data_IF_653447581567
#
_entry.id   IF_653447581567
#
_cell.length_a   1.000
_cell.length_b   1.000
_cell.length_c   1.000
_cell.angle_alpha   90.00
_cell.angle_beta   90.00
_cell.angle_gamma   90.00
#
_symmetry.space_group_name_H-M   'P 1'
#
loop_
_entity.id
_entity.type
_entity.pdbx_description
1 polymer ?
#
# COMPACT_ATOMS: atom_id res chain seq x y z
N UNK A 1 6.67 8.30 3.39
CA UNK A 1 5.63 7.38 3.15
C UNK A 1 4.20 7.95 2.06
N UNK A 2 4.09 6.70 1.11
CA UNK A 2 3.21 7.41 -0.29
C UNK A 2 1.64 7.90 0.42
N UNK A 3 1.20 9.31 -0.17
CA UNK A 3 -0.06 9.39 0.54
C UNK A 3 -1.21 7.88 -0.19
N UNK A 4 -2.21 8.00 0.08
CA UNK A 4 -2.96 7.14 -0.36
C UNK A 4 -3.47 6.97 -2.13
N UNK A 5 -3.21 8.11 -2.72
CA UNK A 5 -3.21 8.34 -3.77
C UNK A 5 -1.61 7.79 -4.78
N UNK A 6 -0.76 8.10 -4.13
CA UNK A 6 0.22 6.84 -4.46
C UNK A 6 0.14 5.49 -4.32
N UNK A 7 -0.43 5.25 -3.39
CA UNK A 7 -0.63 3.90 -3.66
C UNK A 7 -1.71 3.24 -4.04
N UNK A 8 -2.66 4.19 -4.75
CA UNK A 8 -3.71 3.88 -5.72
C UNK A 8 -3.07 3.61 -7.20
N UNK A 9 -1.84 5.06 -7.78
CA UNK A 9 -1.21 4.82 -8.74
C UNK A 9 0.05 3.68 -8.59
N UNK A 10 0.90 3.36 -8.20
CA UNK A 10 1.80 2.29 -7.54
C UNK A 10 0.67 1.16 -7.87
N UNK A 11 -0.14 1.02 -7.21
CA UNK A 11 -0.95 -0.91 -7.85
C UNK A 11 -1.38 -0.80 -8.78
N UNK A 12 -2.15 -0.03 -9.48
CA UNK A 12 -3.00 0.49 -10.59
C UNK A 12 -1.53 0.29 -11.63
N UNK A 13 -0.62 0.43 -11.62
CA UNK A 13 0.62 0.01 -12.55
C UNK A 13 1.39 -1.15 -12.14
N UNK A 14 1.10 -1.74 -11.03
CA UNK A 14 2.00 -3.04 -10.83
C UNK A 14 0.89 -4.48 -10.88
N UNK A 15 -0.29 -3.86 -10.31
CA UNK A 15 -1.14 -4.96 -10.05
C UNK A 15 -2.47 -4.87 -11.52
N UNK A 16 -1.99 -4.01 -12.19
CA UNK A 16 -3.41 -3.63 -13.14
C UNK A 16 -4.71 -2.97 -12.49
N UNK A 17 -4.89 -2.99 -11.58
CA UNK A 17 -6.13 -2.27 -10.52
C UNK A 17 -5.93 -1.31 -9.78
N UNK A 18 -6.97 -1.26 -9.22
CA UNK A 18 -6.98 0.28 -7.69
C UNK A 18 -6.71 -0.83 -6.62
N UNK A 19 -6.55 -0.81 -5.59
CA UNK A 19 -6.08 -1.62 -4.38
C UNK A 19 -7.16 -0.97 -3.30
N UNK A 20 -8.46 -0.01 -3.76
CA UNK A 20 -8.90 0.73 -2.50
C UNK A 20 -9.50 0.91 -1.65
N UNK A 21 -9.93 -0.42 -1.37
CA UNK A 21 -10.83 -1.00 0.03
C UNK A 21 -9.91 -1.20 1.00
N UNK A 22 -8.51 -2.08 0.09
CA UNK A 22 -7.21 -2.27 0.91
C UNK A 22 -6.58 -1.14 1.54
N UNK A 23 -6.23 0.12 0.77
CA UNK A 23 -5.88 1.04 1.31
C UNK A 23 -6.72 2.01 2.16
N UNK A 24 -7.79 2.26 2.07
CA UNK A 24 -8.89 2.54 3.07
C UNK A 24 -8.88 1.48 4.05
N UNK A 25 -8.70 0.31 4.05
CA UNK A 25 -8.79 -0.22 5.45
C UNK A 25 -7.45 -0.06 6.66
N UNK A 26 -6.66 -0.43 5.52
CA UNK A 26 -5.33 -0.56 6.35
C UNK A 26 -4.79 1.31 6.28
N UNK A 27 -5.37 2.02 6.40
CA UNK A 27 -4.96 3.71 6.44
C UNK A 27 -6.00 4.52 7.48
N UNK A 28 -7.43 3.34 7.81
CA UNK A 28 -8.34 3.94 8.19
C UNK A 28 -8.09 3.98 9.84
N UNK A 29 -7.34 3.48 10.83
CA UNK A 29 -6.64 4.02 12.02
C UNK A 29 -5.96 5.53 11.86
N UNK A 30 -4.96 5.91 10.83
CA UNK A 30 -4.64 7.40 10.80
C UNK A 30 -5.75 8.39 11.16
N UNK A 31 -7.25 8.55 11.06
CA UNK A 31 -8.43 9.12 11.46
C UNK A 31 -7.96 9.07 13.00
N UNK A 32 -7.76 8.31 13.58
CA UNK A 32 -7.77 8.76 15.16
C UNK A 32 -6.29 8.76 15.61
N UNK A 33 -5.05 7.86 15.00
CA UNK A 33 -4.03 7.60 15.52
C UNK A 33 -2.55 8.76 14.80
N UNK A 34 -3.18 9.11 13.80
CA UNK A 34 -2.18 9.96 12.77
C UNK A 34 -1.19 9.28 12.66
N UNK A 35 0.14 9.69 12.46
CA UNK A 35 1.59 9.02 12.13
C UNK A 35 1.25 7.28 12.38
N UNK A 36 0.38 6.93 13.88
CA UNK A 36 1.23 5.89 14.60
C UNK A 36 0.26 4.70 14.13
N UNK A 37 -0.75 4.96 12.94
CA UNK A 37 -1.39 3.93 12.59
C UNK A 37 -0.52 3.10 12.07
N UNK A 38 0.41 3.18 11.67
CA UNK A 38 1.33 2.16 10.85
C UNK A 38 2.46 1.19 11.91
N UNK A 39 1.85 1.19 13.06
CA UNK A 39 1.62 0.06 13.71
C UNK A 39 1.02 -1.20 13.79
N UNK A 40 -0.46 -0.63 13.08
CA UNK A 40 -1.22 -1.62 13.10
C UNK A 40 -1.55 -1.89 11.85
N UNK A 41 -1.50 -3.17 11.64
CA UNK A 41 -1.45 -3.47 9.52
C UNK A 41 -0.45 -3.39 9.24
N UNK A 42 0.70 -2.39 9.73
CA UNK A 42 1.89 -2.29 8.76
C UNK A 42 3.20 -3.15 9.33
N UNK A 43 2.94 -3.90 10.22
CA UNK A 43 3.81 -4.34 10.93
C UNK A 43 4.12 -5.94 10.54
N UNK A 44 3.23 -6.51 10.01
CA UNK A 44 3.15 -7.73 9.67
C UNK A 44 2.70 -8.37 8.10
N UNK A 45 3.82 -8.70 7.26
CA UNK A 45 3.39 -8.91 5.83
C UNK A 45 2.00 -10.01 5.81
N UNK A 46 2.07 -11.06 6.71
CA UNK A 46 0.68 -11.61 6.63
C UNK A 46 -0.71 -10.89 6.65
N UNK A 47 -0.63 -10.25 8.08
CA UNK A 47 -2.07 -9.06 7.99
C UNK A 47 -2.08 -8.47 7.46
N UNK A 48 -1.08 -7.77 6.38
CA UNK A 48 -1.60 -6.61 5.48
C UNK A 48 -2.04 -7.85 3.95
N UNK A 49 -1.36 -8.54 4.04
CA UNK A 49 -2.23 -9.90 3.10
C UNK A 49 -3.66 -10.49 3.31
N UNK A 50 -3.84 -10.41 4.20
CA UNK A 50 -5.21 -11.20 4.88
C UNK A 50 -6.15 -9.66 4.58
N UNK A 51 -5.49 -8.47 5.20
CA UNK A 51 -6.32 -7.46 4.99
C UNK A 51 -6.88 -7.32 3.23
N UNK A 52 -5.91 -7.62 2.64
CA UNK A 52 -6.26 -7.54 0.90
C UNK A 52 -6.62 -8.55 0.50
N UNK A 53 -7.14 -9.64 1.09
CA UNK A 53 -7.63 -10.73 0.47
C UNK A 53 -9.14 -10.41 1.34
N UNK A 54 -9.40 -9.85 2.64
CA UNK A 54 -10.67 -9.48 2.68
C UNK A 54 -11.11 -8.30 2.07
N UNK A 55 -10.43 -6.87 1.66
CA UNK A 55 -10.82 -5.75 1.16
C UNK A 55 -11.20 -6.00 -0.27
N UNK A 56 -9.90 -6.67 -1.14
CA UNK A 56 -10.38 -6.37 -2.26
C UNK A 56 -9.92 -7.35 -2.71
N UNK A 57 -10.24 -8.95 -2.44
CA UNK A 57 -10.26 -9.89 -2.94
C UNK A 57 -8.46 -10.69 -3.07
N UNK A 58 -7.69 -9.73 -3.23
CA UNK A 58 -6.14 -10.08 -3.44
C UNK A 58 -5.57 -9.54 -2.42
N UNK A 59 -4.81 -10.96 -1.94
CA UNK A 59 -3.73 -10.84 -0.92
C UNK A 59 -2.34 -9.44 -1.24
N UNK A 60 -1.93 -9.74 -2.68
CA UNK A 60 -1.35 -8.58 -3.24
C UNK A 60 -1.37 -7.46 -3.33
N UNK A 61 -2.78 -7.20 -2.84
CA UNK A 61 -2.73 -5.46 -2.49
C UNK A 61 -2.13 -5.31 -1.37
N UNK A 62 -2.76 -5.91 -0.53
CA UNK A 62 -1.63 -5.57 1.29
C UNK A 62 -0.43 -5.89 0.50
N UNK A 63 0.13 -6.71 0.55
CA UNK A 63 1.03 -6.68 0.40
C UNK A 63 2.15 -5.81 -0.22
N UNK A 64 1.48 -5.13 -1.15
CA UNK A 64 2.52 -4.08 -1.74
C UNK A 64 2.00 -3.01 -0.95
N UNK A 65 1.28 -2.78 -0.66
CA UNK A 65 0.58 -1.91 0.70
C UNK A 65 2.14 -1.49 1.89
N UNK A 66 1.66 -2.91 2.45
CA UNK A 66 2.86 -2.95 3.45
C UNK A 66 4.55 -2.88 2.52
N UNK A 67 4.62 -3.52 2.01
CA UNK A 67 5.98 -3.08 1.24
C UNK A 67 6.35 -1.65 0.86
N UNK A 68 5.71 -1.03 0.17
CA UNK A 68 5.46 0.18 -0.06
C UNK A 68 6.11 1.49 1.38
N UNK A 69 5.03 0.72 2.71
CA UNK A 69 5.35 1.36 3.49
C UNK A 69 7.00 1.24 4.67
N UNK A 70 7.24 -0.07 4.72
CA UNK A 70 7.67 -0.55 5.13
C UNK A 70 9.28 -0.09 4.32
N UNK A 71 9.86 -0.58 3.33
CA UNK A 71 10.67 -1.08 2.38
C UNK A 71 11.12 0.54 1.41
N UNK A 72 11.75 1.84 2.47
CA UNK A 72 11.68 3.06 1.55
C UNK A 72 12.39 2.90 0.00
N UNK A 73 13.87 2.06 -0.05
CA UNK A 73 14.35 1.27 -1.28
C UNK A 73 13.24 1.12 -1.84
N UNK A 74 12.59 -0.14 -2.05
CA UNK A 74 11.74 -0.54 -2.93
C UNK A 74 10.91 0.52 -3.47
N UNK A 75 10.11 1.49 -2.32
CA UNK A 75 8.95 2.15 -2.56
C UNK A 75 10.25 3.66 -3.32
N UNK A 76 11.59 3.88 -3.44
CA UNK A 76 11.92 4.70 -4.11
C UNK A 76 12.68 4.68 -5.94
N UNK A 77 12.42 3.38 -5.59
CA UNK A 77 12.71 2.05 -7.19
C UNK A 77 11.91 2.41 -7.50
N UNK A 78 10.73 1.46 -7.45
CA UNK A 78 9.10 2.02 -8.15
C UNK A 78 9.03 3.26 -8.22
N UNK A 79 8.91 4.44 -7.60
CA UNK A 79 8.94 5.70 -7.74
C UNK A 79 9.75 6.09 -8.96
N UNK A 80 11.05 6.02 -8.78
CA UNK A 80 12.09 6.48 -9.92
C UNK A 80 11.75 5.52 -11.28
N UNK A 81 11.32 4.31 -11.70
CA UNK A 81 10.65 3.64 -12.58
C UNK A 81 9.28 3.94 -13.01
N UNK A 82 8.58 4.49 -12.90
CA UNK A 82 7.34 5.31 -12.66
C UNK A 82 7.73 6.56 -13.79
N UNK A 83 8.54 7.32 -13.24
CA UNK A 83 8.59 8.49 -13.53
C UNK A 83 9.61 8.85 -14.81
N UNK A 84 10.65 7.36 -14.55
CA UNK A 84 11.35 7.38 -16.20
C UNK A 84 10.69 7.02 -17.34
N UNK A 85 9.89 5.88 -16.83
CA UNK A 85 8.30 5.72 -17.89
C UNK A 85 7.28 5.71 -17.86
N UNK A 86 7.23 7.49 -17.73
CA UNK A 86 6.19 8.34 -17.52
C UNK A 86 5.29 7.87 -17.68
N UNK A 87 5.09 7.10 -16.60
CA UNK A 87 3.50 6.30 -16.61
C UNK A 87 2.84 7.33 -14.80
#
# INVERSE_FOLDING_TARGET
>A
MPNRREHEKISKILLGKTCTKTHQMMDYPAKYLGKKHRKFFHNNPLEAMAIGQIADGDAMCGYLHYKLDTDKEFAKKIKKWIKILRL
#
